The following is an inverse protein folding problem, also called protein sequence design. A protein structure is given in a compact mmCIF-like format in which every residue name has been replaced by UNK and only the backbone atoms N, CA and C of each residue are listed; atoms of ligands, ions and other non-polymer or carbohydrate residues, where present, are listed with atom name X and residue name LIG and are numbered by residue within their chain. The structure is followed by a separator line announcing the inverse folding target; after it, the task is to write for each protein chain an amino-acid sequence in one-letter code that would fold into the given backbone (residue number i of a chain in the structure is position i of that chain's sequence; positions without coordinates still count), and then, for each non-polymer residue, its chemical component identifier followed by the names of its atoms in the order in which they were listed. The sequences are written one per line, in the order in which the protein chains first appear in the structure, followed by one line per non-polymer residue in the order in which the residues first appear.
data_IF_431960173621
#
_entry.id   IF_431960173621
#
_cell.length_a   1.000
_cell.length_b   1.000
_cell.length_c   1.000
_cell.angle_alpha   90.00
_cell.angle_beta   90.00
_cell.angle_gamma   90.00
#
_symmetry.space_group_name_H-M   'P 1'
#
loop_
_entity.id
_entity.type
_entity.pdbx_description
1 polymer ?
#
# COMPACT_ATOMS: atom_id res chain seq x y z
N UNK A 1 -7.97 -2.66 -9.15
CA UNK A 1 -7.20 -2.34 -8.03
C UNK A 1 -5.18 -2.90 -8.46
N UNK A 2 -5.19 -3.58 -9.42
CA UNK A 2 -4.58 -4.26 -9.91
C UNK A 2 -2.82 -3.70 -9.70
N UNK A 3 -2.82 -2.29 -10.50
CA UNK A 3 -1.28 -1.98 -10.31
C UNK A 3 -1.16 -1.10 -9.34
N UNK A 4 -2.31 -0.42 -8.38
CA UNK A 4 -1.86 -0.20 -6.48
C UNK A 4 -0.94 -1.52 -6.10
N UNK A 5 -1.65 -2.84 -6.43
CA UNK A 5 -1.35 -3.98 -5.94
C UNK A 5 0.06 -4.38 -6.39
N UNK A 6 0.80 -4.05 -7.51
CA UNK A 6 2.06 -4.03 -8.21
C UNK A 6 2.95 -3.10 -7.56
N UNK A 7 2.48 -1.83 -7.38
CA UNK A 7 3.12 -1.06 -6.93
C UNK A 7 3.87 -1.42 -5.73
N UNK A 8 1.95 -1.28 -4.62
CA UNK A 8 2.90 -2.03 -3.20
C UNK A 8 3.50 -3.40 -3.20
N UNK A 9 3.43 -4.28 -4.76
CA UNK A 9 4.49 -5.16 -4.18
C UNK A 9 6.00 -4.48 -4.80
N UNK A 10 6.45 -3.68 -5.29
CA UNK A 10 7.89 -3.02 -5.35
C UNK A 10 7.88 -2.14 -4.14
N UNK A 11 7.19 -1.51 -3.58
CA UNK A 11 7.25 -0.58 -2.29
C UNK A 11 7.90 -1.73 -1.23
N UNK A 12 6.86 -2.65 -0.76
CA UNK A 12 7.26 -3.84 -0.07
C UNK A 12 8.61 -4.23 -0.46
N UNK A 13 9.16 -4.56 -1.22
CA UNK A 13 10.40 -5.44 -1.46
C UNK A 13 12.07 -4.37 -1.36
N UNK A 14 11.48 -3.28 -1.91
CA UNK A 14 12.59 -2.57 -1.86
C UNK A 14 12.16 -1.50 -0.66
N UNK A 15 11.23 -1.32 0.54
CA UNK A 15 10.64 -0.99 1.32
C UNK A 15 11.34 -1.41 2.57
N UNK A 16 12.56 -2.09 2.41
CA UNK A 16 12.61 -3.36 3.68
C UNK A 16 12.07 -3.78 4.67
N UNK A 17 11.28 -4.30 4.06
CA UNK A 17 9.54 -4.72 5.45
C UNK A 17 9.16 -4.06 6.22
N UNK A 18 8.93 -2.48 5.80
CA UNK A 18 8.40 -1.24 6.22
C UNK A 18 8.82 -0.23 7.38
N UNK A 19 9.90 -0.61 7.61
CA UNK A 19 10.50 0.10 8.52
C UNK A 19 11.00 1.22 8.67
N UNK A 20 11.66 1.55 7.35
CA UNK A 20 11.68 2.92 6.97
C UNK A 20 11.90 3.27 5.26
N UNK A 21 10.34 4.25 4.89
CA UNK A 21 10.34 4.14 3.40
C UNK A 21 11.27 5.13 3.07
N UNK A 22 12.97 4.79 2.60
CA UNK A 22 13.62 5.72 1.59
C UNK A 22 12.21 6.89 0.22
N UNK A 23 12.26 7.83 0.53
CA UNK A 23 11.57 8.28 -0.03
C UNK A 23 11.88 8.97 -1.65
N UNK A 24 13.48 8.27 -2.19
CA UNK A 24 13.57 7.81 -3.48
C UNK A 24 12.86 6.55 -3.88
N UNK A 25 12.58 5.44 -3.13
CA UNK A 25 11.94 4.56 -4.03
C UNK A 25 10.27 4.70 -4.40
N UNK A 26 9.76 5.77 -3.08
CA UNK A 26 8.65 6.00 -3.54
C UNK A 26 8.00 6.91 -4.72
N UNK A 27 9.24 7.53 -5.07
CA UNK A 27 9.23 8.77 -6.04
C UNK A 27 9.30 8.22 -7.63
N UNK A 28 10.32 6.88 -6.91
CA UNK A 28 10.91 5.87 -8.60
C UNK A 28 9.33 5.46 -9.24
N UNK A 29 8.85 4.54 -8.14
CA UNK A 29 7.70 3.85 -8.13
C UNK A 29 6.38 4.66 -9.04
N UNK A 30 6.11 6.25 -8.31
CA UNK A 30 5.32 6.80 -8.76
C UNK A 30 5.87 7.50 -10.02
N UNK A 31 7.01 7.94 -10.31
CA UNK A 31 7.41 8.28 -11.87
C UNK A 31 7.27 7.30 -12.59
N UNK A 32 7.25 5.91 -12.36
CA UNK A 32 7.57 4.66 -13.23
C UNK A 32 5.88 4.37 -13.78
N UNK A 33 5.08 4.53 -12.37
CA UNK A 33 3.52 4.62 -12.41
C UNK A 33 3.08 5.70 -14.20
N UNK A 34 4.01 6.49 -13.24
CA UNK A 34 3.08 7.90 -14.54
C UNK A 34 3.96 7.73 -16.09
N UNK A 35 5.11 6.96 -16.06
CA UNK A 35 5.81 6.71 -17.09
C UNK A 35 5.03 5.72 -17.95
N UNK A 36 4.61 4.56 -17.61
CA UNK A 36 3.94 3.77 -18.09
C UNK A 36 2.62 4.02 -18.50
N UNK A 37 2.17 4.69 -17.88
CA UNK A 37 0.92 5.14 -18.04
C UNK A 37 0.54 6.29 -19.11
N UNK A 38 1.41 7.22 -19.29
CA UNK A 38 1.75 8.51 -20.85
C UNK A 38 2.33 7.20 -21.65
N UNK A 39 3.38 6.08 -21.54
CA UNK A 39 3.67 5.70 -22.83
C UNK A 39 2.69 4.84 -23.30
N UNK A 40 1.49 3.88 -22.68
CA UNK A 40 0.38 3.33 -22.93
C UNK A 40 -0.55 4.11 -23.59
N UNK A 41 -0.76 5.08 -23.50
CA UNK A 41 -1.91 6.25 -23.82
C UNK A 41 -1.41 6.79 -25.11
N UNK A 42 -0.01 7.14 -25.12
CA UNK A 42 0.68 7.45 -26.13
C UNK A 42 0.84 6.65 -27.36
N UNK A 43 1.13 5.16 -27.26
CA UNK A 43 0.91 4.29 -28.37
C UNK A 43 0.07 3.88 -28.59
N UNK A 44 -1.41 4.21 -27.49
CA UNK A 44 -2.80 3.69 -28.07
C UNK A 44 -3.23 4.57 -28.92
N UNK A 45 -3.24 5.88 -28.53
CA UNK A 45 -3.47 6.64 -29.24
C UNK A 45 -2.68 7.36 -30.88
N UNK A 46 -1.69 7.18 -30.36
CA UNK A 46 -0.53 7.05 -31.73
C UNK A 46 -0.05 6.12 -33.01
N UNK A 47 -0.50 4.62 -31.83
CA UNK A 47 -0.23 3.65 -33.13
C UNK A 47 -1.44 3.11 -33.48
N UNK A 48 -2.09 2.34 -32.01
CA UNK A 48 -3.44 1.26 -32.31
C UNK A 48 -4.62 1.67 -32.54
N UNK A 49 -4.92 2.93 -32.24
CA UNK A 49 -6.13 3.17 -32.88
C UNK A 49 -6.02 3.37 -34.39
N UNK A 50 -5.36 4.41 -34.96
CA UNK A 50 -5.03 4.68 -36.41
C UNK A 50 -5.00 3.20 -36.98
N UNK A 51 -4.12 2.47 -36.92
CA UNK A 51 -3.93 0.74 -37.17
C UNK A 51 -5.04 0.56 -37.33
N UNK A 52 -5.74 -0.12 -36.15
CA UNK A 52 -7.21 -0.76 -36.51
C UNK A 52 -8.19 -0.02 -37.28
N UNK A 53 -8.21 1.84 -37.33
CA UNK A 53 -9.09 1.92 -37.93
C UNK A 53 -8.67 2.51 -39.64
N UNK A 54 -7.77 1.71 -39.46
CA UNK A 54 -6.79 2.32 -41.18
C UNK A 54 -6.81 4.02 -41.60
N UNK A 55 -6.39 4.73 -40.06
CA UNK A 55 -6.40 5.93 -40.05
C UNK A 55 -4.68 6.14 -40.24
N UNK A 56 -3.89 7.75 -40.15
CA UNK A 56 -2.47 7.79 -40.43
C UNK A 56 -1.97 7.87 -38.68
N UNK A 57 -1.23 7.38 -38.88
CA UNK A 57 -0.55 7.29 -37.64
C UNK A 57 0.00 8.67 -37.26
N UNK A 58 -0.49 8.78 -35.93
CA UNK A 58 -0.48 10.14 -35.07
C UNK A 58 1.36 10.41 -34.33
N UNK A 59 2.52 10.87 -35.20
CA UNK A 59 3.48 10.43 -35.17
C UNK A 59 3.60 11.36 -33.38
N UNK A 60 3.20 12.44 -33.39
CA UNK A 60 3.16 13.11 -32.29
C UNK A 60 3.07 12.31 -31.24
N UNK A 61 1.92 11.30 -30.98
CA UNK A 61 1.58 10.67 -29.95
C UNK A 61 2.35 9.90 -29.58
N UNK A 62 3.10 8.71 -30.87
CA UNK A 62 3.63 8.19 -30.81
C UNK A 62 5.43 8.18 -30.97
N UNK A 63 6.27 9.27 -30.48
CA UNK A 63 6.57 9.89 -30.00
C UNK A 63 6.65 9.90 -28.49
N UNK A 64 5.81 10.80 -28.18
CA UNK A 64 5.47 10.67 -26.38
C UNK A 64 5.53 9.30 -26.46
N UNK A 65 4.47 8.35 -26.70
CA UNK A 65 4.29 6.98 -26.52
C UNK A 65 6.09 6.43 -26.32
N UNK A 66 6.50 6.63 -27.15
CA UNK A 66 8.28 6.13 -27.58
C UNK A 66 9.02 6.45 -26.46
N UNK A 67 8.81 7.62 -26.14
CA UNK A 67 10.08 8.28 -25.65
C UNK A 67 9.40 7.97 -23.61
N UNK A 68 8.54 8.13 -24.06
CA UNK A 68 7.80 7.60 -21.89
C UNK A 68 8.24 6.67 -21.55
N UNK A 69 7.90 5.63 -22.82
CA UNK A 69 8.52 3.99 -22.83
C UNK A 69 9.64 3.33 -22.63
N UNK A 70 10.84 4.65 -23.04
CA UNK A 70 12.15 4.51 -23.04
C UNK A 70 12.59 4.48 -21.75
N UNK A 71 12.48 5.63 -21.63
CA UNK A 71 12.45 6.87 -20.13
C UNK A 71 11.80 5.47 -18.93
N UNK A 72 10.82 4.95 -18.75
CA UNK A 72 10.24 3.91 -17.89
C UNK A 72 11.19 2.68 -17.45
N UNK A 73 12.00 2.27 -19.10
CA UNK A 73 12.77 0.90 -18.91
C UNK A 73 14.03 2.00 -18.79
N UNK A 74 14.60 3.30 -19.29
CA UNK A 74 15.88 3.44 -18.30
C UNK A 74 15.62 3.52 -16.53
N UNK A 75 14.60 3.82 -16.06
CA UNK A 75 14.04 4.11 -14.36
C UNK A 75 14.48 2.72 -14.30
N UNK A 76 13.12 1.54 -14.51
CA UNK A 76 13.74 0.43 -14.15
C UNK A 76 14.99 -0.61 -14.33
N UNK A 77 15.54 -0.05 -15.14
CA UNK A 77 17.25 -0.25 -15.28
C UNK A 77 18.13 0.23 -14.18
N UNK A 78 17.73 1.59 -13.89
CA UNK A 78 18.61 2.21 -13.16
C UNK A 78 18.09 1.87 -11.64
N UNK A 79 16.72 1.52 -10.84
CA UNK A 79 16.31 1.16 -10.17
C UNK A 79 17.14 -0.06 -9.61
N UNK A 80 17.21 -1.10 -10.82
CA UNK A 80 18.01 -2.30 -10.81
C UNK A 80 18.94 -2.39 -10.28
N UNK A 81 19.68 -1.47 -11.00
CA UNK A 81 21.23 -1.29 -10.32
C UNK A 81 21.71 -0.37 -8.93
N UNK A 82 20.87 0.27 -8.90
CA UNK A 82 20.99 1.41 -8.24
C UNK A 82 20.25 0.63 -6.35
N UNK A 83 19.20 0.12 -6.54
CA UNK A 83 18.87 -0.82 -5.54
C UNK A 83 18.82 -1.74 -5.05
N UNK A 84 19.17 -2.52 -5.93
CA UNK A 84 20.06 -4.13 -5.70
C UNK A 84 21.30 -4.25 -4.87
N UNK A 85 21.74 -3.12 -4.99
CA UNK A 85 22.88 -2.75 -3.53
C UNK A 85 22.79 -2.38 -2.56
N UNK A 86 21.15 -2.08 -1.76
CA UNK A 86 20.60 -1.65 -0.49
C UNK A 86 19.94 -2.77 0.01
N UNK A 87 19.51 -3.61 -0.88
CA UNK A 87 18.88 -4.84 -0.38
C UNK A 87 19.92 -5.96 -0.27
N UNK A 88 19.98 -6.00 1.62
CA UNK A 88 20.71 -7.23 2.15
C UNK A 88 19.73 -8.27 1.98
N UNK A 89 20.02 -8.97 0.87
CA UNK A 89 18.85 -10.35 0.72
C UNK A 89 19.63 -11.33 1.30
N UNK A 90 20.66 -11.48 1.72
CA UNK A 90 21.39 -11.95 2.25
C UNK A 90 20.94 -13.68 3.13
N UNK A 91 19.83 -13.63 3.61
CA UNK A 91 18.74 -14.41 4.41
C UNK A 91 18.52 -16.19 3.48
N UNK A 92 18.75 -17.12 3.49
CA UNK A 92 18.95 -18.26 2.79
C UNK A 92 17.35 -18.18 2.73
N UNK A 93 16.66 -17.82 3.25
CA UNK A 93 15.44 -18.54 3.18
C UNK A 93 14.27 -17.81 2.02
N UNK A 94 14.99 -16.39 1.66
CA UNK A 94 14.27 -15.35 0.49
C UNK A 94 14.50 -15.81 -1.04
N UNK A 95 13.08 -16.09 -1.50
CA UNK A 95 13.43 -16.43 -2.61
C UNK A 95 13.86 -15.45 -3.94
N UNK A 96 14.89 -15.45 -3.97
CA UNK A 96 16.18 -14.67 -4.81
C UNK A 96 15.33 -14.58 -6.60
N UNK A 97 14.48 -13.78 -7.24
CA UNK A 97 14.03 -13.72 -8.42
C UNK A 97 14.57 -12.60 -9.25
N UNK A 98 15.66 -12.90 -10.00
CA UNK A 98 16.28 -11.45 -10.61
C UNK A 98 15.63 -10.54 -11.42
N UNK A 99 14.03 -10.75 -12.05
CA UNK A 99 13.40 -10.10 -12.71
C UNK A 99 12.25 -9.57 -11.46
N UNK A 100 12.15 -9.65 -10.49
CA UNK A 100 11.60 -9.01 -9.08
C UNK A 100 10.44 -7.62 -9.85
N UNK A 101 11.33 -6.52 -10.46
CA UNK A 101 11.06 -4.95 -10.43
C UNK A 101 10.65 -5.45 -12.07
N UNK A 102 11.16 -6.24 -12.77
CA UNK A 102 10.35 -6.14 -14.17
C UNK A 102 8.86 -6.19 -14.27
N UNK A 103 8.69 -7.98 -13.86
CA UNK A 103 7.30 -8.45 -14.25
C UNK A 103 6.20 -7.43 -13.71
N UNK A 104 6.01 -6.53 -12.69
CA UNK A 104 5.07 -6.04 -11.90
C UNK A 104 5.03 -4.49 -12.87
N UNK A 105 5.99 -4.19 -13.22
CA UNK A 105 6.27 -3.00 -14.20
C UNK A 105 5.70 -3.26 -15.19
N UNK A 106 5.91 -4.64 -16.15
CA UNK A 106 5.46 -4.62 -17.46
C UNK A 106 4.04 -5.19 -17.20
N UNK A 107 3.38 -5.45 -15.69
CA UNK A 107 1.81 -5.95 -15.52
C UNK A 107 1.11 -4.21 -15.62
N UNK A 108 1.65 -3.13 -14.97
CA UNK A 108 0.85 -1.93 -14.75
C UNK A 108 1.38 -1.68 -16.28
N UNK A 109 2.10 -1.61 -16.70
CA UNK A 109 2.43 -1.21 -18.14
C UNK A 109 0.62 -2.04 -19.43
N UNK A 110 1.05 -3.06 -19.04
CA UNK A 110 0.14 -4.04 -20.00
C UNK A 110 -1.60 -3.65 -19.22
N UNK A 111 -1.55 -3.62 -17.99
CA UNK A 111 -3.12 -2.99 -17.42
C UNK A 111 -3.23 -1.50 -17.38
N UNK A 112 -2.58 -0.36 -17.81
CA UNK A 112 -2.52 0.52 -18.07
C UNK A 112 -2.92 0.55 -19.73
N UNK A 113 -2.71 -0.24 -20.81
CA UNK A 113 -2.46 0.36 -21.96
C UNK A 113 -3.97 -0.94 -22.56
N UNK A 114 -4.61 -1.40 -21.20
CA UNK A 114 -5.90 -2.32 -21.87
C UNK A 114 -6.72 -1.05 -20.99
N UNK A 115 -6.48 -0.09 -19.86
CA UNK A 115 -7.22 1.06 -19.82
C UNK A 115 -6.89 2.18 -20.72
N UNK A 116 -6.53 2.22 -21.83
CA UNK A 116 -5.98 3.35 -22.57
C UNK A 116 -7.27 2.78 -23.79
N UNK A 117 -7.66 1.50 -23.94
CA UNK A 117 -8.47 0.72 -24.94
C UNK A 117 -10.13 1.19 -25.04
N UNK A 118 -10.13 1.58 -23.16
CA UNK A 118 -11.49 2.00 -23.23
C UNK A 118 -12.01 3.38 -23.72
N UNK A 119 -12.97 3.63 -24.04
CA UNK A 119 -13.64 5.09 -24.04
C UNK A 119 -13.40 6.02 -23.38
N UNK A 120 -13.17 7.37 -23.45
CA UNK A 120 -12.94 8.49 -22.54
C UNK A 120 -14.12 8.58 -21.72
N UNK A 121 -15.59 8.48 -22.04
CA UNK A 121 -16.73 8.55 -21.49
C UNK A 121 -17.08 7.34 -20.95
N UNK A 122 -16.55 6.32 -20.93
CA UNK A 122 -16.51 5.43 -19.72
C UNK A 122 -15.39 5.42 -18.90
N UNK A 123 -14.62 6.17 -19.34
CA UNK A 123 -13.68 6.58 -17.60
C UNK A 123 -13.93 7.59 -17.01
N UNK A 124 -14.87 9.00 -17.40
CA UNK A 124 -15.35 10.17 -17.12
C UNK A 124 -16.51 9.45 -16.17
N UNK A 125 -17.16 8.85 -16.46
CA UNK A 125 -18.38 7.95 -15.91
C UNK A 125 -18.25 6.88 -14.43
N UNK A 126 -16.83 6.47 -14.72
CA UNK A 126 -15.80 5.80 -13.98
C UNK A 126 -15.64 6.30 -13.13
N UNK A 127 -14.97 7.60 -13.23
CA UNK A 127 -14.12 8.58 -12.45
C UNK A 127 -14.86 9.32 -11.87
N UNK A 128 -16.78 9.96 -11.91
CA UNK A 128 -17.51 10.70 -11.48
C UNK A 128 -18.17 9.67 -10.46
N UNK A 129 -18.25 8.05 -10.58
CA UNK A 129 -18.75 7.00 -9.57
C UNK A 129 -17.65 6.87 -8.45
N UNK A 130 -16.40 7.02 -9.18
CA UNK A 130 -15.43 6.92 -7.69
C UNK A 130 -15.62 7.82 -6.71
N UNK A 131 -15.53 9.60 -7.44
CA UNK A 131 -15.50 10.46 -6.81
C UNK A 131 -16.84 10.61 -5.55
N UNK A 132 -17.71 9.91 -6.30
CA UNK A 132 -18.78 9.96 -5.18
C UNK A 132 -18.58 9.02 -3.92
N UNK A 133 -17.97 7.71 -4.21
CA UNK A 133 -17.74 7.01 -2.96
C UNK A 133 -16.31 7.65 -2.14
N UNK A 134 -15.78 8.31 -2.58
CA UNK A 134 -14.21 8.81 -1.70
C UNK A 134 -15.04 10.10 -0.70
N UNK A 135 -16.19 10.64 -1.58
CA UNK A 135 -17.11 11.64 -0.84
C UNK A 135 -17.80 11.12 0.28
N UNK A 136 -18.74 9.83 -0.08
CA UNK A 136 -18.98 9.14 1.17
C UNK A 136 -18.36 8.44 2.29
N UNK A 137 -17.28 7.93 1.54
CA UNK A 137 -16.46 7.24 2.55
C UNK A 137 -15.87 8.43 3.36
N UNK A 138 -15.24 9.47 3.06
CA UNK A 138 -14.44 10.97 3.75
C UNK A 138 -15.94 10.97 4.50
N UNK A 139 -17.27 11.81 4.24
CA UNK A 139 -18.15 11.97 5.04
C UNK A 139 -18.41 10.89 6.48
N UNK A 140 -18.16 9.64 5.66
CA UNK A 140 -18.36 8.58 7.32
C UNK A 140 -17.17 8.76 7.93
N UNK A 141 -15.80 8.91 7.48
CA UNK A 141 -15.15 8.87 8.18
C UNK A 141 -14.97 10.48 9.55
N UNK A 142 -15.42 11.39 8.60
CA UNK A 142 -15.29 12.60 9.21
C UNK A 142 -16.16 12.39 10.39
N UNK A 143 -17.08 11.73 10.44
CA UNK A 143 -18.81 11.62 10.83
C UNK A 143 -18.28 10.70 11.93
N UNK A 144 -17.23 9.96 12.04
CA UNK A 144 -16.81 8.86 13.22
C UNK A 144 -16.17 9.60 14.08
N UNK A 145 -15.12 10.67 13.53
CA UNK A 145 -14.26 11.28 14.60
C UNK A 145 -15.02 12.19 15.36
N UNK A 146 -15.73 13.12 15.08
CA UNK A 146 -16.28 14.18 15.72
C UNK A 146 -17.25 13.32 17.10
N UNK A 147 -18.01 11.79 16.93
CA UNK A 147 -18.49 10.98 17.67
C UNK A 147 -17.55 10.97 18.97
N UNK A 148 -16.38 10.77 18.58
CA UNK A 148 -15.29 10.57 19.81
C UNK A 148 -14.70 11.43 20.44
N UNK A 149 -14.82 13.19 19.95
CA UNK A 149 -14.46 14.22 20.56
C UNK A 149 -15.40 14.60 21.79
N UNK A 150 -16.95 14.03 21.28
CA UNK A 150 -17.80 14.76 22.11
C UNK A 150 -17.73 13.69 23.51
N UNK A 151 -16.85 12.38 23.33
CA UNK A 151 -16.86 11.26 24.35
C UNK A 151 -15.65 11.58 25.30
N UNK A 152 -15.02 12.36 25.18
CA UNK A 152 -13.58 13.14 26.06
C UNK A 152 -13.87 14.39 26.66
N UNK A 153 -15.26 14.90 26.45
CA UNK A 153 -15.66 15.87 27.15
C UNK A 153 -16.35 15.76 28.14
N UNK A 154 -16.71 14.24 28.51
CA UNK A 154 -17.29 13.57 29.80
C UNK A 154 -16.57 14.72 31.56
N UNK A 155 -17.52 14.92 32.08
CA UNK A 155 -17.27 15.80 33.01
C UNK A 155 -16.45 15.17 34.13
N UNK A 156 -15.23 15.30 34.52
CA UNK A 156 -14.31 14.93 35.23
C UNK A 156 -15.30 15.35 36.80
N UNK A 157 -16.22 14.99 37.08
CA UNK A 157 -17.23 15.12 38.31
C UNK A 157 -16.97 13.92 39.09
N UNK A 158 -15.81 14.35 40.16
CA UNK A 158 -15.78 13.72 41.34
C UNK A 158 -15.43 12.68 41.42
N UNK A 159 -14.02 12.06 41.31
CA UNK A 159 -13.41 11.63 42.38
C UNK A 159 -12.73 11.75 43.50
N UNK A 160 -13.49 12.29 44.42
CA UNK A 160 -13.21 12.25 45.49
C UNK A 160 -12.46 11.21 46.31
N UNK A 161 -10.88 11.00 46.65
CA UNK A 161 -10.73 10.87 47.69
C UNK A 161 -10.88 8.98 48.18
N UNK A 162 -9.97 8.06 46.99
CA UNK A 162 -9.56 7.22 48.10
C UNK A 162 -7.95 6.92 47.91
N UNK A 163 -7.13 7.33 49.12
CA UNK A 163 -6.09 7.21 49.35
C UNK A 163 -5.87 5.65 49.33
N UNK A 164 -5.44 4.64 48.55
CA UNK A 164 -4.74 3.88 49.03
C UNK A 164 -3.17 4.00 48.96
N UNK A 165 -2.78 4.21 50.33
CA UNK A 165 -0.87 3.77 50.66
C UNK A 165 -0.97 2.02 50.01
N UNK A 166 -0.20 1.70 49.17
CA UNK A 166 0.49 0.27 48.81
C UNK A 166 1.79 0.74 48.51
N UNK A 167 2.54 0.48 49.34
CA UNK A 167 3.68 0.50 49.11
C UNK A 167 4.09 -1.13 48.91
N UNK A 168 4.80 -1.32 47.68
CA UNK A 168 5.74 -2.48 47.92
C UNK A 168 6.77 -2.24 46.83
N UNK A 169 7.93 -2.37 46.82
CA UNK A 169 8.95 -2.03 45.91
C UNK A 169 9.80 -3.86 45.60
N UNK A 170 9.90 -4.16 44.44
CA UNK A 170 10.90 -5.07 43.70
C UNK A 170 11.03 -4.57 42.45
N UNK A 171 12.12 -3.98 41.81
CA UNK A 171 13.60 -4.53 41.44
C UNK A 171 13.97 -6.45 40.75
N UNK A 172 14.18 -6.05 39.96
CA UNK A 172 14.84 -7.31 39.06
C UNK A 172 13.17 -7.56 38.03
N UNK A 173 13.86 -8.08 36.83
CA UNK A 173 15.11 -8.57 36.19
C UNK A 173 15.03 -8.20 34.48
N UNK A 174 16.39 -8.16 34.22
CA UNK A 174 16.25 -8.26 32.65
C UNK A 174 16.81 -9.44 32.31
N UNK A 175 15.85 -10.09 31.24
CA UNK A 175 16.39 -10.44 30.59
C UNK A 175 15.05 -10.30 28.89
N UNK A 176 16.10 -10.27 27.93
CA UNK A 176 15.88 -10.85 26.48
C UNK A 176 15.57 -11.38 25.78
N UNK A 177 14.86 -10.73 24.53
CA UNK A 177 14.68 -11.69 23.08
C UNK A 177 13.06 -11.78 22.90
N UNK A 178 12.88 -11.50 21.90
CA UNK A 178 11.75 -11.80 20.88
C UNK A 178 10.82 -10.90 19.89
N UNK A 179 11.34 -11.08 18.70
CA UNK A 179 11.17 -10.68 17.58
C UNK A 179 9.55 -11.53 17.69
N UNK A 180 8.68 -10.40 18.04
CA UNK A 180 7.11 -10.08 17.43
C UNK A 180 7.22 -9.81 15.82
N UNK A 181 6.74 -10.17 14.74
CA UNK A 181 6.55 -9.66 13.65
C UNK A 181 4.93 -9.72 13.94
N UNK A 182 3.98 -9.54 13.72
CA UNK A 182 2.83 -8.97 12.97
C UNK A 182 1.93 -7.75 13.71
N UNK A 183 1.45 -7.10 13.31
CA UNK A 183 0.28 -6.67 12.28
C UNK A 183 0.28 -5.19 11.55
N UNK A 184 0.46 -5.16 10.57
CA UNK A 184 0.41 -3.74 10.20
C UNK A 184 -1.41 -3.94 9.46
N UNK A 185 -2.07 -4.37 10.61
CA UNK A 185 -3.76 -4.33 9.43
C UNK A 185 -4.01 -2.49 11.01
N UNK A 186 -4.50 -1.94 10.09
CA UNK A 186 -4.61 -0.84 10.73
C UNK A 186 -5.94 -1.55 11.44
N UNK A 187 -6.54 -1.50 12.62
CA UNK A 187 -7.15 -1.10 13.41
C UNK A 187 -7.29 0.29 14.41
N UNK A 188 -8.21 1.19 13.44
CA UNK A 188 -8.58 2.38 13.96
C UNK A 188 -9.53 1.49 15.15
N UNK A 189 -9.45 0.93 16.04
CA UNK A 189 -10.37 0.72 16.50
C UNK A 189 -10.48 1.74 17.81
N UNK A 190 -11.40 2.64 17.85
CA UNK A 190 -11.51 3.44 19.14
C UNK A 190 -12.02 1.98 19.97
N UNK A 191 -11.29 1.96 21.03
CA UNK A 191 -11.55 0.41 21.90
C UNK A 191 -12.19 1.41 22.79
N UNK A 192 -14.21 1.66 22.69
CA UNK A 192 -14.77 1.12 23.80
C UNK A 192 -14.70 0.07 24.74
N UNK A 193 -14.45 0.23 25.87
CA UNK A 193 -14.52 -0.44 27.05
C UNK A 193 -14.96 -1.45 26.67
N UNK A 194 -15.25 -2.77 26.70
CA UNK A 194 -16.50 -4.26 26.57
C UNK A 194 -15.54 -5.01 27.34
N UNK A 195 -15.51 -5.00 28.67
CA UNK A 195 -15.41 -5.92 29.34
C UNK A 195 -14.35 -7.35 29.35
N UNK A 196 -14.19 -7.40 29.88
CA UNK A 196 -12.80 -8.91 29.90
C UNK A 196 -13.72 -9.94 29.55
N UNK A 197 -13.64 -11.03 28.68
CA UNK A 197 -14.45 -11.78 28.28
C UNK A 197 -13.45 -13.10 29.18
N UNK A 198 -13.94 -13.50 30.26
CA UNK A 198 -12.53 -14.58 31.18
C UNK A 198 -13.07 -15.92 30.46
N UNK A 199 -12.17 -16.74 29.48
CA UNK A 199 -12.35 -18.26 28.92
C UNK A 199 -11.65 -18.57 30.07
N UNK A 200 -12.28 -19.15 30.66
CA UNK A 200 -11.65 -19.98 32.01
C UNK A 200 -11.46 -21.41 31.36
N UNK A 201 -10.15 -21.69 30.35
CA UNK A 201 -10.00 -23.01 29.55
C UNK A 201 -9.48 -24.14 31.15
N UNK A 202 -10.37 -24.71 30.92
CA UNK A 202 -10.20 -26.24 31.69
C UNK A 202 -9.54 -26.92 30.94
N UNK A 203 -7.96 -27.29 31.12
CA UNK A 203 -6.97 -28.65 30.52
C UNK A 203 -8.02 -30.12 30.63
N UNK A 204 -8.46 -30.43 29.42
CA UNK A 204 -8.95 -31.90 29.47
C UNK A 204 -7.90 -32.29 29.10
N UNK A 205 -7.32 -33.21 29.77
CA UNK A 205 -6.46 -34.69 29.59
C UNK A 205 -7.00 -35.74 28.77
N UNK A 206 -6.62 -36.19 27.45
CA UNK A 206 -7.02 -37.04 27.06
C UNK A 206 -5.42 -37.03 25.89
N UNK A 207 -4.62 -37.67 25.40
CA UNK A 207 -4.56 -39.94 25.78
C UNK A 207 -3.67 -40.41 24.89
N UNK A 208 -2.87 -41.12 25.46
CA UNK A 208 -2.17 -42.22 25.09
C UNK A 208 -2.64 -43.08 24.26
N UNK A 209 -1.78 -42.90 22.52
CA UNK A 209 -1.88 -44.90 22.37
C UNK A 209 -0.52 -44.98 20.92
#
# INVERSE_FOLDING_TARGET
NFNLANASLINVRYGNGGALRDFRVDRAVWALLSLCCAASGGLNVGLIGPWLTGGELQFGWLAIGTATGLAAVGLLVWMRCSLTTMCDMDGPELFKTRFVPFVPAAAIFFNFFQLSQFSATDFMCFAMFLAVFLLAYTGYAFSNLSKCEDNMNLPTHGMDGRAHNGANARAGESSSIGAEARDVGGEFRCMSDGQPVSTSGRPGAAGAH
#
